data_IF_971200655326
#
_entry.id   IF_971200655326
#
_cell.length_a   1.000
_cell.length_b   1.000
_cell.length_c   1.000
_cell.angle_alpha   90.00
_cell.angle_beta   90.00
_cell.angle_gamma   90.00
#
_symmetry.space_group_name_H-M   'P 1'
#
loop_
_entity.id
_entity.type
_entity.pdbx_description
1 polymer ?
#
# COMPACT_ATOMS: atom_id res chain seq x y z
N UNK A 1 19.78 -4.48 -3.59
CA UNK A 1 18.47 -4.44 -3.09
C UNK A 1 17.83 -5.84 -2.58
N UNK A 2 17.89 -5.78 -1.53
CA UNK A 2 17.40 -7.14 -0.52
C UNK A 2 15.95 -8.04 -1.23
N UNK A 3 15.69 -9.27 -0.99
CA UNK A 3 14.31 -9.89 -1.61
C UNK A 3 13.52 -9.24 -1.19
N UNK A 4 13.22 -8.83 -0.09
CA UNK A 4 12.16 -8.25 0.62
C UNK A 4 12.19 -6.56 0.21
N UNK A 5 13.12 -5.79 -0.38
CA UNK A 5 12.68 -4.80 -0.90
C UNK A 5 12.25 -4.63 -2.10
N UNK A 6 12.91 -5.85 -3.47
CA UNK A 6 12.46 -6.59 -4.41
C UNK A 6 10.58 -6.61 -4.55
N UNK A 7 10.30 -7.33 -3.61
CA UNK A 7 8.76 -7.99 -3.18
C UNK A 7 8.35 -6.65 -2.91
N UNK A 8 8.37 -5.38 -2.04
CA UNK A 8 7.35 -4.78 -1.50
C UNK A 8 7.52 -3.74 -3.03
N UNK A 9 8.45 -3.30 -4.00
CA UNK A 9 8.59 -2.73 -5.01
C UNK A 9 7.56 -3.59 -5.96
N UNK A 10 7.55 -4.97 -6.00
CA UNK A 10 6.66 -5.28 -7.23
C UNK A 10 5.91 -5.13 -6.46
N UNK A 11 4.86 -5.42 -5.35
CA UNK A 11 3.83 -5.52 -4.99
C UNK A 11 3.38 -4.09 -4.57
N UNK A 12 4.10 -2.96 -4.51
CA UNK A 12 3.53 -1.80 -5.25
C UNK A 12 3.12 -1.22 -6.56
N UNK A 13 4.11 -1.98 -8.00
CA UNK A 13 3.71 -2.16 -8.95
C UNK A 13 2.39 -2.62 -9.04
N UNK A 14 2.29 -3.41 -8.95
CA UNK A 14 0.84 -4.34 -9.39
C UNK A 14 -0.14 -3.83 -8.87
N UNK A 15 0.10 -2.90 -7.69
CA UNK A 15 -1.27 -2.27 -7.28
C UNK A 15 -1.20 -0.78 -7.64
N UNK A 16 -0.86 -0.23 -8.46
CA UNK A 16 -0.35 0.93 -9.62
C UNK A 16 -1.18 0.54 -10.30
N UNK A 17 -0.63 -0.94 -11.31
CA UNK A 17 -0.93 -1.33 -12.64
C UNK A 17 -2.38 -1.54 -12.11
N UNK A 18 -3.24 -1.81 -11.54
CA UNK A 18 -4.35 -2.30 -11.15
C UNK A 18 -5.37 -0.93 -11.00
N UNK A 19 -4.49 0.25 -10.19
CA UNK A 19 -5.23 1.49 -10.15
C UNK A 19 -5.60 1.61 -12.06
N UNK A 20 -4.74 1.67 -12.84
CA UNK A 20 -4.27 1.93 -14.02
C UNK A 20 -5.67 1.11 -14.94
N UNK A 21 -6.10 0.15 -14.64
CA UNK A 21 -6.61 -0.96 -14.78
C UNK A 21 -8.26 -0.56 -14.63
N UNK A 22 -8.52 0.05 -13.25
CA UNK A 22 -9.67 0.45 -13.07
C UNK A 22 -9.99 2.03 -13.29
N UNK A 23 -8.97 2.75 -13.53
CA UNK A 23 -9.31 4.07 -14.14
C UNK A 23 -9.39 4.21 -15.79
N UNK A 24 -9.21 3.47 -16.49
CA UNK A 24 -9.19 3.01 -17.68
C UNK A 24 -8.64 4.48 -18.31
N UNK A 25 -9.30 5.16 -18.84
CA UNK A 25 -8.48 6.30 -19.57
C UNK A 25 -8.64 7.78 -18.96
N UNK A 26 -9.45 7.75 -17.23
CA UNK A 26 -9.80 8.64 -16.52
C UNK A 26 -8.97 8.62 -15.66
N UNK A 27 -8.16 9.97 -15.58
CA UNK A 27 -7.06 10.31 -14.44
C UNK A 27 -7.66 10.60 -12.89
N UNK A 28 -7.15 9.88 -11.76
CA UNK A 28 -7.13 9.88 -10.45
C UNK A 28 -8.23 11.26 -10.07
N UNK A 29 -7.36 12.08 -10.26
CA UNK A 29 -8.10 13.61 -10.23
C UNK A 29 -9.70 14.13 -11.00
N UNK A 30 -9.83 12.91 -12.10
CA UNK A 30 -10.91 12.92 -12.66
C UNK A 30 -11.72 12.31 -12.31
N UNK A 31 -11.66 11.07 -11.86
CA UNK A 31 -12.50 10.26 -10.99
C UNK A 31 -12.74 11.51 -9.43
N UNK A 32 -12.18 11.74 -8.94
CA UNK A 32 -12.44 12.43 -7.44
C UNK A 32 -13.53 13.64 -8.01
N UNK A 33 -13.53 14.46 -9.00
CA UNK A 33 -14.23 15.32 -9.14
C UNK A 33 -15.80 15.26 -9.21
N UNK A 34 -15.81 13.56 -9.49
CA UNK A 34 -17.07 12.91 -10.27
C UNK A 34 -17.96 13.06 -9.64
N UNK A 35 -17.62 13.30 -7.89
CA UNK A 35 -18.48 12.97 -6.58
C UNK A 35 -19.10 11.71 -6.79
N UNK A 36 -18.63 10.53 -7.10
CA UNK A 36 -18.72 8.93 -7.70
C UNK A 36 -17.57 8.64 -6.19
N UNK A 37 -18.40 7.46 -5.47
CA UNK A 37 -17.34 6.20 -5.11
C UNK A 37 -16.42 5.46 -5.18
N UNK A 38 -15.18 5.57 -5.48
CA UNK A 38 -14.95 4.24 -6.27
C UNK A 38 -13.50 3.33 -5.63
N UNK A 39 -14.31 2.58 -4.27
CA UNK A 39 -13.61 1.65 -3.27
C UNK A 39 -12.96 0.93 -3.77
N UNK A 40 -12.81 0.09 -4.82
CA UNK A 40 -11.91 -0.64 -5.57
C UNK A 40 -10.21 0.10 -6.10
N UNK A 41 -10.51 1.46 -6.84
CA UNK A 41 -10.19 2.35 -7.35
C UNK A 41 -8.75 2.47 -5.44
N UNK A 42 -9.32 3.14 -4.62
CA UNK A 42 -9.40 3.49 -3.39
C UNK A 42 -8.37 2.78 -2.69
N UNK A 43 -8.80 1.67 -2.84
CA UNK A 43 -7.84 0.09 -2.41
C UNK A 43 -6.41 0.17 -2.61
N UNK A 44 -6.51 -0.08 -4.01
CA UNK A 44 -5.33 -0.25 -4.30
C UNK A 44 -4.34 1.03 -4.33
N UNK A 45 -5.32 2.22 -4.42
CA UNK A 45 -4.56 3.57 -4.05
C UNK A 45 -4.00 3.46 -2.24
N UNK A 46 -4.42 3.09 -1.52
CA UNK A 46 -4.27 2.47 -0.24
C UNK A 46 -2.98 1.67 -0.22
N UNK A 47 -2.66 0.51 -0.74
CA UNK A 47 -1.82 -0.17 -1.15
C UNK A 47 -0.41 0.39 -1.66
N UNK A 48 -0.79 1.42 -2.59
CA UNK A 48 0.36 1.88 -3.20
C UNK A 48 1.16 3.07 -2.63
N UNK A 49 0.14 3.73 -1.37
CA UNK A 49 0.73 4.79 -0.76
C UNK A 49 1.55 3.99 0.62
N UNK A 50 0.73 2.58 1.16
CA UNK A 50 1.61 2.15 2.52
C UNK A 50 2.84 1.45 1.82
N UNK A 51 2.99 0.78 0.97
CA UNK A 51 4.05 0.26 0.72
C UNK A 51 5.17 0.99 -0.22
N UNK A 52 5.00 2.58 -0.44
CA UNK A 52 5.82 3.60 -1.02
C UNK A 52 6.62 4.01 0.41
N UNK A 53 5.20 4.06 1.34
CA UNK A 53 6.04 4.95 2.61
C UNK A 53 7.17 3.58 3.31
N UNK A 54 6.70 2.22 3.35
CA UNK A 54 7.28 1.14 4.17
C UNK A 54 8.71 1.35 2.83
N UNK A 55 8.83 1.39 1.46
CA UNK A 55 10.26 1.32 0.71
C UNK A 55 10.62 2.46 0.78
N UNK A 56 10.31 4.18 1.29
CA UNK A 56 11.18 4.75 1.62
C UNK A 56 11.87 4.73 3.09
N UNK A 57 11.39 4.02 3.93
CA UNK A 57 11.76 3.09 5.20
C UNK A 57 13.28 2.19 4.62
N UNK A 58 12.71 1.41 3.71
CA UNK A 58 13.88 0.23 3.51
C UNK A 58 14.75 1.23 2.71
N UNK A 59 14.98 2.38 2.33
CA UNK A 59 16.14 2.48 1.43
C UNK A 59 16.87 3.58 2.38
N UNK A 60 15.93 4.37 3.29
CA UNK A 60 16.63 5.00 4.51
C UNK A 60 17.45 4.37 5.69
N UNK A 61 17.25 3.08 6.21
CA UNK A 61 17.51 2.18 7.09
C UNK A 61 17.58 0.83 6.70
N UNK A 62 18.81 0.97 5.61
CA UNK A 62 19.26 -0.48 4.72
C UNK A 62 19.85 -1.19 5.81
N UNK A 63 20.11 -1.27 6.69
CA UNK A 63 20.38 -1.98 8.08
C UNK A 63 19.88 -2.71 8.86
N UNK A 64 18.22 -1.45 9.33
CA UNK A 64 17.75 -2.24 9.78
C UNK A 64 16.21 -3.39 9.54
N UNK A 65 16.10 -3.95 10.52
CA UNK A 65 14.80 -5.39 10.81
C UNK A 65 13.79 -4.84 9.64
N UNK A 66 13.70 -5.51 8.59
CA UNK A 66 12.64 -5.35 7.76
C UNK A 66 11.38 -5.36 8.64
N UNK A 67 11.03 -6.44 9.65
CA UNK A 67 9.94 -6.93 10.14
C UNK A 67 9.49 -5.44 11.35
N UNK A 68 10.78 -4.77 12.05
CA UNK A 68 10.59 -3.76 12.61
C UNK A 68 9.94 -2.81 11.58
N UNK A 69 10.96 -2.52 10.61
CA UNK A 69 9.63 -1.30 9.78
C UNK A 69 8.28 -1.43 9.26
N UNK A 70 8.19 -2.64 9.50
CA UNK A 70 7.00 -2.96 8.73
C UNK A 70 6.08 -2.45 9.87
N UNK A 71 6.23 -3.10 11.25
CA UNK A 71 5.60 -3.17 12.44
C UNK A 71 5.41 -1.10 12.88
N UNK A 72 6.60 -0.22 12.10
CA UNK A 72 7.01 1.00 12.33
C UNK A 72 5.52 1.77 11.67
N UNK A 73 5.03 0.96 10.35
CA UNK A 73 4.14 1.86 9.62
C UNK A 73 2.59 1.10 9.48
N UNK A 74 2.37 0.32 10.08
CA UNK A 74 1.28 -0.66 9.92
C UNK A 74 0.73 -0.10 10.93
N UNK A 75 0.84 0.06 11.94
CA UNK A 75 -0.45 1.26 13.34
C UNK A 75 -1.02 2.35 12.41
N UNK A 76 -0.37 3.21 11.44
CA UNK A 76 -0.60 4.47 10.71
C UNK A 76 -1.86 3.72 10.03
N UNK A 77 -2.19 2.67 9.81
CA UNK A 77 -3.13 1.87 8.55
C UNK A 77 -4.54 1.29 9.48
N UNK A 78 -4.26 1.68 11.29
CA UNK A 78 -5.10 0.50 11.58
C UNK A 78 -6.32 1.15 11.68
N UNK A 79 -7.10 2.61 11.50
CA UNK A 79 -8.06 3.70 11.54
C UNK A 79 -8.33 4.39 10.22
N UNK A 80 -9.00 4.51 9.58
CA UNK A 80 -9.58 5.35 8.60
C UNK A 80 -9.24 6.87 8.89
N UNK A 81 -7.98 7.57 7.82
CA UNK A 81 -7.53 8.91 8.18
C UNK A 81 -8.97 9.79 7.58
N UNK A 82 -10.09 9.29 7.76
CA UNK A 82 -11.52 10.04 7.09
C UNK A 82 -12.73 9.14 7.10
N UNK A 83 -13.93 9.97 6.47
CA UNK A 83 -15.52 9.28 6.60
C UNK A 83 -15.68 8.79 5.55
N UNK A 84 -16.34 7.19 5.38
CA UNK A 84 -17.47 7.00 4.42
C UNK A 84 -16.10 5.55 3.25
N UNK A 85 -17.00 5.40 2.39
CA UNK A 85 -16.27 3.79 1.51
C UNK A 85 -15.14 4.00 1.32
N UNK A 86 -14.94 5.51 0.42
CA UNK A 86 -13.48 5.24 -0.19
C UNK A 86 -12.36 5.82 0.66
N UNK A 87 -12.71 6.05 1.60
CA UNK A 87 -11.40 6.07 3.23
C UNK A 87 -11.45 4.58 3.66
N UNK A 88 -12.62 3.95 4.11
CA UNK A 88 -12.31 2.46 4.48
C UNK A 88 -11.49 1.47 3.63
N UNK A 89 -11.72 1.44 2.38
CA UNK A 89 -11.10 0.99 0.98
C UNK A 89 -10.02 1.42 1.39
N UNK A 90 -9.26 2.52 0.89
CA UNK A 90 -8.12 3.14 1.33
C UNK A 90 -7.51 2.85 1.91
N UNK A 91 -8.15 2.65 3.63
CA UNK A 91 -7.00 1.76 4.78
C UNK A 91 -7.40 0.65 4.92
N UNK A 92 -8.30 -0.02 4.42
CA UNK A 92 -8.09 -1.56 4.09
C UNK A 92 -6.80 -1.70 3.33
N UNK A 93 -6.79 -1.67 1.93
CA UNK A 93 -5.50 -1.28 1.14
C UNK A 93 -4.52 -1.80 1.75
N UNK A 94 -4.18 0.09 1.94
CA UNK A 94 -2.83 -0.01 3.02
C UNK A 94 -2.75 -1.01 4.16
N UNK A 95 -3.77 -0.92 5.26
CA UNK A 95 -3.20 -2.66 5.99
C UNK A 95 -2.95 -3.56 5.43
N UNK A 96 -3.91 -4.34 4.58
CA UNK A 96 -3.60 -5.89 4.06
C UNK A 96 -2.67 -5.77 3.05
N UNK A 97 -1.71 -5.19 2.48
CA UNK A 97 -0.59 -4.83 1.85
C UNK A 97 0.47 -4.77 2.89
N UNK A 98 0.54 -4.50 3.46
CA UNK A 98 1.81 -4.33 4.78
C UNK A 98 1.85 -5.82 5.88
N UNK A 99 0.14 -5.94 6.27
CA UNK A 99 0.38 -7.54 6.38
C UNK A 99 0.84 -8.61 5.76
N UNK A 100 0.70 -8.49 4.30
CA UNK A 100 0.99 -9.30 3.56
C UNK A 100 2.23 -8.84 3.59
N UNK A 101 3.17 -7.62 3.21
CA UNK A 101 4.59 -7.72 3.39
C UNK A 101 5.17 -8.31 4.58
N UNK A 102 4.69 -8.15 6.20
CA UNK A 102 4.83 -8.92 7.53
C UNK A 102 4.79 -10.73 7.16
N UNK A 103 3.83 -11.03 6.60
CA UNK A 103 3.66 -12.45 6.41
C UNK A 103 4.97 -13.11 5.25
N UNK A 104 5.28 -12.41 4.63
CA UNK A 104 6.09 -12.28 3.47
C UNK A 104 7.28 -12.85 4.56
N UNK A 105 8.03 -11.70 5.30
CA UNK A 105 8.61 -11.96 5.98
C UNK A 105 8.75 -13.22 6.94
N UNK A 106 8.05 -13.86 7.76
CA UNK A 106 7.34 -14.39 8.47
C UNK A 106 7.69 -16.10 7.59
N UNK A 107 7.10 -15.93 6.31
CA UNK A 107 7.28 -17.27 5.47
C UNK A 107 8.67 -17.65 4.94
N UNK A 108 9.69 -16.03 5.01
CA UNK A 108 11.35 -16.14 4.61
C UNK A 108 12.28 -16.34 5.82
N UNK A 109 12.00 -16.64 7.18
CA UNK A 109 12.46 -16.35 7.52
C UNK A 109 12.43 -17.89 8.06
N UNK A 110 14.08 -18.92 8.33
CA UNK A 110 14.23 -20.13 7.98
C UNK A 110 14.10 -20.71 9.25
#
# INVERSE_FOLDING_TARGET
MSDFQTYVTERRHRAASAMAELSGNTSACAMGRAGQSFPAYKYHEGATAALGALSRKLRREPDADPAGLVNSVLPEWQSPGGEGRDWEAYTAGGREALESAADHIRRGMP
#
